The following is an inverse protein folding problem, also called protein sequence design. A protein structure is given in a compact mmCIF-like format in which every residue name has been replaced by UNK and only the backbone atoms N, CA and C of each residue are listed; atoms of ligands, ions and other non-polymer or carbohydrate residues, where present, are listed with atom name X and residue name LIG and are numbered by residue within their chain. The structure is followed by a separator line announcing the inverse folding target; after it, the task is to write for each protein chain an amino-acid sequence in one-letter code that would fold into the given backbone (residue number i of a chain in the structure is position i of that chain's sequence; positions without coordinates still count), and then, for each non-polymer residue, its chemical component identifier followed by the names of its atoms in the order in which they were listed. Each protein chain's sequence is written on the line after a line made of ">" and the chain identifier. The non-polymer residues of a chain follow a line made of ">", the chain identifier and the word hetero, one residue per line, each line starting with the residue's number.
data_IF_700136691547
#
_entry.id   IF_700136691547
#
_cell.length_a   1.000
_cell.length_b   1.000
_cell.length_c   1.000
_cell.angle_alpha   90.00
_cell.angle_beta   90.00
_cell.angle_gamma   90.00
#
_symmetry.space_group_name_H-M   'P 1'
#
loop_
_entity.id
_entity.type
_entity.pdbx_description
1 polymer ?
#
# COMPACT_ATOMS: atom_id res chain seq x y z
N UNK A 1 -12.83 -2.71 8.35
CA UNK A 1 -14.12 -3.73 8.04
C UNK A 1 -15.17 -3.47 8.80
N UNK A 2 -15.59 -3.07 10.14
CA UNK A 2 -16.48 -2.51 10.61
C UNK A 2 -17.29 -1.68 10.35
N UNK A 3 -16.31 -0.55 10.11
CA UNK A 3 -17.05 0.91 9.60
C UNK A 3 -17.65 0.59 7.79
N UNK A 4 -16.53 -0.25 7.34
CA UNK A 4 -17.26 -0.39 5.99
C UNK A 4 -18.03 -1.56 5.51
N UNK A 5 -18.56 -2.10 6.51
CA UNK A 5 -19.61 -2.81 6.12
C UNK A 5 -21.20 -1.75 6.87
N UNK A 6 -20.42 -1.21 7.42
CA UNK A 6 -22.09 -0.12 8.48
C UNK A 6 -22.42 0.89 6.91
N UNK A 7 -20.98 1.54 6.69
CA UNK A 7 -21.19 2.42 5.58
C UNK A 7 -22.03 1.88 4.68
N UNK A 8 -21.68 0.62 4.09
CA UNK A 8 -22.43 0.06 2.76
C UNK A 8 -23.82 -0.20 3.04
N UNK A 9 -24.15 -0.57 4.08
CA UNK A 9 -25.78 -0.94 4.85
C UNK A 9 -26.38 0.46 4.65
N UNK A 10 -25.73 1.78 5.25
CA UNK A 10 -25.96 3.46 4.85
C UNK A 10 -26.38 3.44 3.62
N UNK A 11 -25.70 3.04 2.70
CA UNK A 11 -25.91 3.48 1.35
C UNK A 11 -26.34 2.95 0.34
N UNK A 12 -27.21 1.23 0.91
CA UNK A 12 -28.30 0.76 0.42
C UNK A 12 -29.48 1.07 0.88
N UNK A 13 -29.18 1.56 2.29
CA UNK A 13 -30.86 2.21 2.65
C UNK A 13 -31.65 3.59 2.25
N UNK A 14 -30.33 4.67 0.92
CA UNK A 14 -30.83 5.35 0.56
C UNK A 14 -30.52 5.57 -0.79
N UNK A 15 -31.56 4.28 -1.72
CA UNK A 15 -30.77 3.78 -3.20
C UNK A 15 -31.75 5.53 -3.84
N UNK A 16 -32.36 6.05 -3.37
CA UNK A 16 -32.32 7.49 -3.93
C UNK A 16 -31.66 8.38 -4.36
N UNK A 17 -30.93 8.63 -3.10
CA UNK A 17 -29.74 9.17 -3.26
C UNK A 17 -28.68 8.51 -3.73
N UNK A 18 -28.18 7.43 -3.50
CA UNK A 18 -27.11 6.79 -3.87
C UNK A 18 -27.40 5.51 -4.79
N UNK A 19 -27.94 5.76 -6.49
CA UNK A 19 -28.35 5.35 -7.20
C UNK A 19 -27.06 3.99 -7.64
N UNK A 20 -26.13 4.90 -7.55
CA UNK A 20 -25.18 3.28 -7.98
C UNK A 20 -25.06 2.12 -7.01
N UNK A 21 -25.40 2.14 -5.38
CA UNK A 21 -25.66 0.93 -4.95
C UNK A 21 -26.76 -0.03 -4.84
N UNK A 22 -27.84 0.47 -5.31
CA UNK A 22 -29.08 0.26 -6.12
C UNK A 22 -29.21 -1.64 -6.51
N UNK A 23 -29.62 -2.03 -5.70
CA UNK A 23 -29.56 -3.80 -5.76
C UNK A 23 -28.21 -4.35 -5.77
N UNK A 24 -27.35 -3.52 -5.23
CA UNK A 24 -25.68 -4.10 -4.51
C UNK A 24 -25.77 -5.19 -3.41
N UNK A 25 -26.21 -6.27 -3.89
CA UNK A 25 -25.60 -7.23 -2.32
C UNK A 25 -24.57 -7.89 -2.32
N UNK A 26 -23.58 -7.25 -1.79
CA UNK A 26 -22.35 -7.82 -1.72
C UNK A 26 -22.56 -8.91 -0.48
N UNK A 27 -22.56 -10.36 -0.71
CA UNK A 27 -21.50 -11.31 0.05
C UNK A 27 -20.29 -11.25 0.54
N UNK A 28 -19.44 -11.39 2.07
CA UNK A 28 -18.25 -11.44 2.45
C UNK A 28 -18.14 -13.17 2.63
N UNK A 29 -19.31 -14.25 2.04
CA UNK A 29 -19.19 -15.28 2.53
C UNK A 29 -17.56 -15.71 1.95
N UNK A 30 -16.81 -16.71 2.64
CA UNK A 30 -15.59 -17.56 1.92
C UNK A 30 -15.44 -18.42 0.64
N UNK A 31 -16.87 -18.41 0.37
CA UNK A 31 -17.60 -19.20 -0.71
C UNK A 31 -17.04 -18.23 -1.79
N UNK A 32 -17.34 -17.05 -1.94
CA UNK A 32 -17.16 -16.33 -2.70
C UNK A 32 -15.77 -15.95 -2.95
N UNK A 33 -15.47 -16.45 -4.48
CA UNK A 33 -14.27 -16.45 -4.95
C UNK A 33 -13.23 -15.32 -4.99
N UNK A 34 -13.86 -13.94 -5.05
CA UNK A 34 -13.88 -12.57 -5.47
C UNK A 34 -13.56 -12.08 -3.66
N UNK A 35 -14.33 -12.80 -3.03
CA UNK A 35 -13.76 -12.27 -1.19
C UNK A 35 -12.08 -12.36 -1.24
N UNK A 36 -12.04 -14.10 -1.77
CA UNK A 36 -10.95 -14.95 -1.60
C UNK A 36 -9.83 -14.07 -2.16
N UNK A 37 -10.14 -13.89 -3.67
CA UNK A 37 -8.82 -12.83 -4.35
C UNK A 37 -8.65 -11.64 -3.76
N UNK A 38 -9.34 -11.15 -3.21
CA UNK A 38 -9.22 -10.25 -2.36
C UNK A 38 -8.71 -10.06 -0.76
N UNK A 39 -8.82 -11.19 -0.31
CA UNK A 39 -8.06 -11.44 0.88
C UNK A 39 -6.70 -12.01 0.92
N UNK A 40 -6.15 -12.35 -0.30
CA UNK A 40 -4.50 -12.59 -0.93
C UNK A 40 -3.92 -11.72 -1.19
N UNK A 41 -4.65 -10.51 -2.06
CA UNK A 41 -3.93 -9.04 -2.73
C UNK A 41 -3.91 -8.44 -1.38
N UNK A 42 -4.98 -8.45 -0.43
CA UNK A 42 -4.74 -7.65 0.57
C UNK A 42 -3.38 -8.19 1.26
N UNK A 43 -3.41 -9.68 1.75
CA UNK A 43 -2.59 -9.94 2.38
C UNK A 43 -1.15 -10.44 1.77
N UNK A 44 -0.87 -9.96 0.52
CA UNK A 44 0.52 -9.72 0.22
C UNK A 44 1.06 -7.67 0.23
N UNK A 45 -0.02 -7.33 0.41
CA UNK A 45 0.70 -5.64 0.28
C UNK A 45 1.57 -5.11 1.65
N UNK A 46 1.49 -5.91 2.68
CA UNK A 46 2.45 -5.17 3.74
C UNK A 46 3.85 -5.83 3.64
N UNK A 47 3.78 -7.01 3.16
CA UNK A 47 5.07 -7.63 2.51
C UNK A 47 5.60 -6.79 1.59
N UNK A 48 4.96 -7.09 0.33
CA UNK A 48 5.23 -6.01 -0.94
C UNK A 48 5.62 -4.43 -0.16
N UNK A 49 4.95 -3.58 0.74
CA UNK A 49 5.44 -2.64 0.72
C UNK A 49 6.97 -2.01 1.99
N UNK A 50 6.74 -3.52 2.90
CA UNK A 50 7.91 -3.70 3.73
C UNK A 50 9.52 -4.10 2.94
N UNK A 51 9.20 -4.79 1.92
CA UNK A 51 10.37 -4.87 0.92
C UNK A 51 10.29 -4.31 -0.07
N UNK A 52 9.51 -3.02 -0.73
CA UNK A 52 10.13 -1.87 -1.39
C UNK A 52 10.50 -0.93 -0.19
N UNK A 53 10.17 -0.64 0.79
CA UNK A 53 10.80 0.17 2.01
C UNK A 53 12.27 -0.38 2.36
N UNK A 54 12.74 -1.47 2.77
CA UNK A 54 13.86 -2.03 2.86
C UNK A 54 15.01 -1.79 1.84
N UNK A 55 14.45 -1.93 1.27
CA UNK A 55 15.28 -1.76 -0.36
C UNK A 55 15.64 0.06 -0.71
N UNK A 56 14.32 0.50 -0.45
CA UNK A 56 14.71 2.01 -0.59
C UNK A 56 15.56 2.56 0.80
N UNK A 57 15.66 2.44 1.81
CA UNK A 57 16.44 2.28 2.41
C UNK A 57 17.24 1.86 2.57
N UNK A 58 18.09 0.27 2.12
CA UNK A 58 19.09 0.07 1.72
C UNK A 58 19.99 0.82 0.37
N UNK A 59 19.48 1.49 -0.42
CA UNK A 59 19.71 2.42 -1.07
C UNK A 59 20.62 3.60 -0.84
N UNK A 60 19.91 4.52 -0.16
CA UNK A 60 19.95 5.67 0.60
C UNK A 60 21.21 5.41 1.74
N UNK A 61 21.24 4.30 2.72
CA UNK A 61 22.20 4.06 3.87
C UNK A 61 23.60 3.89 2.89
N UNK A 62 23.61 3.26 1.83
CA UNK A 62 24.65 3.00 0.90
C UNK A 62 25.36 4.33 -0.11
N UNK A 63 23.94 5.18 0.17
CA UNK A 63 24.84 6.28 -0.53
C UNK A 63 25.59 7.32 0.51
N UNK A 64 24.81 7.38 2.06
CA UNK A 64 25.90 7.75 3.15
C UNK A 64 27.05 6.89 3.37
N UNK A 65 26.84 6.08 3.39
CA UNK A 65 28.16 5.16 3.57
C UNK A 65 29.56 5.70 2.95
N UNK A 66 29.11 5.31 1.56
CA UNK A 66 30.15 6.24 0.47
C UNK A 66 30.05 7.36 0.80
N UNK A 67 29.55 8.52 0.97
CA UNK A 67 29.79 10.06 1.41
C UNK A 67 30.96 9.60 2.49
N UNK A 68 30.83 9.25 3.58
CA UNK A 68 31.51 9.18 4.60
C UNK A 68 32.89 8.46 4.40
N UNK A 69 33.15 7.68 3.62
CA UNK A 69 34.14 6.96 3.05
C UNK A 69 34.97 8.02 2.86
N UNK A 70 34.64 8.88 1.80
CA UNK A 70 35.19 10.05 0.75
C UNK A 70 35.36 10.69 1.67
N UNK A 71 34.55 11.42 2.74
CA UNK A 71 35.23 12.15 3.60
C UNK A 71 36.37 11.92 4.91
N UNK A 72 36.51 10.85 4.51
CA UNK A 72 37.86 9.96 5.83
C UNK A 72 38.90 9.89 4.56
N UNK A 73 38.70 9.56 3.40
CA UNK A 73 39.54 9.42 2.38
C UNK A 73 40.10 11.18 2.12
N UNK A 74 39.50 12.02 1.54
CA UNK A 74 40.09 13.48 1.49
C UNK A 74 39.88 14.23 2.68
N UNK A 75 40.11 14.14 4.17
CA UNK A 75 40.49 14.41 5.12
C UNK A 75 40.55 13.58 5.84
N UNK A 76 41.26 13.40 6.16
CA UNK A 76 42.44 12.21 7.28
C UNK A 76 42.41 13.00 8.61
N UNK A 77 42.46 14.43 9.00
CA UNK A 77 41.81 14.86 10.04
C UNK A 77 41.07 14.90 10.93
N UNK A 78 39.56 14.74 10.07
CA UNK A 78 38.52 13.82 10.89
C UNK A 78 38.54 12.86 11.38
N UNK A 79 39.57 11.73 11.42
CA UNK A 79 40.22 10.68 11.81
C UNK A 79 40.72 10.93 13.28
N UNK A 80 41.64 12.17 13.05
CA UNK A 80 42.69 12.09 14.19
C UNK A 80 41.68 13.33 15.19
N UNK A 81 40.42 13.60 15.26
CA UNK A 81 39.25 14.17 15.32
C UNK A 81 40.13 16.22 15.33
N UNK A 82 40.94 16.49 14.65
CA UNK A 82 41.40 17.52 14.58
C UNK A 82 40.29 18.33 13.16
N UNK A 83 39.38 18.23 12.47
CA UNK A 83 38.28 18.40 11.51
C UNK A 83 37.34 17.97 11.83
N UNK A 84 36.36 19.10 11.32
CA UNK A 84 34.85 18.59 11.38
C UNK A 84 34.60 17.75 10.14
N UNK A 85 33.74 16.65 10.45
CA UNK A 85 32.65 16.60 9.06
C UNK A 85 31.96 17.37 8.38
N UNK A 86 31.65 17.20 6.84
CA UNK A 86 30.69 18.14 6.63
C UNK A 86 29.14 17.10 6.32
N UNK A 87 28.70 17.22 8.03
CA UNK A 87 27.52 16.84 8.43
C UNK A 87 26.41 17.61 7.17
N UNK A 88 26.42 18.50 6.28
CA UNK A 88 25.27 19.50 5.75
C UNK A 88 25.39 18.79 4.28
N UNK A 89 26.12 18.23 4.00
CA UNK A 89 25.97 17.60 2.63
C UNK A 89 25.77 15.85 2.67
N UNK A 90 25.89 15.39 3.96
CA UNK A 90 25.39 13.90 4.08
C UNK A 90 23.79 13.96 4.60
N UNK A 91 23.25 15.36 4.79
CA UNK A 91 22.06 15.47 5.63
C UNK A 91 21.08 15.89 4.15
N UNK A 92 21.52 16.76 2.97
CA UNK A 92 21.23 17.40 2.38
C UNK A 92 20.45 15.86 1.40
N UNK A 93 22.13 15.26 1.18
CA UNK A 93 22.24 13.78 0.14
C UNK A 93 20.43 12.77 0.96
N UNK A 94 20.87 11.99 2.09
CA UNK A 94 19.80 11.37 2.50
C UNK A 94 18.31 12.41 2.61
N UNK A 95 17.89 13.12 3.01
CA UNK A 95 16.70 13.96 2.39
C UNK A 95 15.84 13.85 0.87
N UNK A 96 17.48 14.32 0.18
CA UNK A 96 16.89 14.25 -1.32
C UNK A 96 16.44 12.65 -1.68
N UNK A 97 17.31 11.84 -1.18
CA UNK A 97 17.19 10.59 -1.76
C UNK A 97 15.92 10.00 -0.66
N UNK A 98 15.81 10.09 0.19
CA UNK A 98 14.25 9.64 1.02
C UNK A 98 12.78 10.30 0.65
N UNK A 99 12.90 11.39 0.40
CA UNK A 99 11.70 12.23 -0.62
C UNK A 99 11.45 11.30 -2.11
N UNK A 100 12.47 10.87 -2.82
CA UNK A 100 12.51 10.11 -3.87
C UNK A 100 12.20 9.13 -3.95
N UNK A 101 12.74 8.27 -2.90
CA UNK A 101 12.35 6.74 -2.36
C UNK A 101 10.98 5.90 -2.05
N UNK A 102 10.63 7.06 -1.46
CA UNK A 102 9.74 6.84 -0.61
C UNK A 102 8.13 7.13 -1.19
N UNK A 103 8.28 7.86 -2.56
CA UNK A 103 7.21 7.99 -3.45
C UNK A 103 6.42 6.87 -3.56
N UNK A 104 7.14 5.74 -4.34
CA UNK A 104 6.55 4.57 -4.88
C UNK A 104 6.16 3.67 -4.09
N UNK A 105 6.62 3.37 -2.70
CA UNK A 105 5.83 2.71 -1.31
C UNK A 105 4.57 3.32 -0.96
N UNK A 106 4.43 4.56 -0.68
CA UNK A 106 3.58 5.20 -0.43
C UNK A 106 2.74 5.20 -1.36
N UNK A 107 2.47 5.46 -2.75
CA UNK A 107 1.26 5.36 -3.38
C UNK A 107 0.91 3.82 -4.15
N UNK A 108 1.68 2.68 -2.88
CA UNK A 108 1.23 1.51 -3.54
C UNK A 108 -0.50 0.88 -2.42
N UNK A 109 -0.35 1.64 -1.57
CA UNK A 109 -1.79 1.23 -0.17
C UNK A 109 -2.44 2.34 -0.77
N UNK A 110 -2.55 3.71 -1.79
CA UNK A 110 -3.49 4.90 -1.77
C UNK A 110 -4.32 3.82 -3.31
N UNK A 111 -2.97 3.75 -4.27
CA UNK A 111 -3.75 2.58 -5.64
C UNK A 111 -4.09 1.25 -5.58
N UNK A 112 -3.86 0.41 -4.57
CA UNK A 112 -3.86 -0.63 -4.59
C UNK A 112 -5.72 -0.83 -4.36
N UNK A 113 -6.14 -0.34 -3.41
CA UNK A 113 -7.63 -0.29 -3.48
C UNK A 113 -8.38 -0.15 -4.82
N UNK A 114 -7.95 1.12 -5.44
CA UNK A 114 -8.02 1.23 -6.68
C UNK A 114 -8.47 0.51 -7.66
N UNK A 115 -7.08 0.23 -7.92
CA UNK A 115 -6.50 -0.99 -8.79
C UNK A 115 -7.42 -2.19 -9.08
N UNK A 116 -7.64 -2.75 -7.47
CA UNK A 116 -8.99 -3.78 -7.65
C UNK A 116 -9.90 -4.05 -7.89
N UNK A 117 -10.60 -2.64 -7.20
CA UNK A 117 -11.68 -2.28 -7.28
C UNK A 117 -12.10 -1.83 -8.62
N UNK A 118 -11.26 -1.34 -9.48
CA UNK A 118 -11.30 -0.99 -10.94
C UNK A 118 -11.09 -2.53 -12.10
N UNK A 119 -10.31 -3.27 -11.62
CA UNK A 119 -9.45 -4.48 -11.98
C UNK A 119 -11.07 -5.38 -12.01
N UNK A 120 -11.63 -5.64 -10.66
CA UNK A 120 -12.73 -6.57 -10.60
C UNK A 120 -13.88 -5.83 -11.07
N UNK A 121 -14.19 -4.74 -11.52
CA UNK A 121 -15.47 -4.14 -11.92
C UNK A 121 -15.14 -4.09 -13.14
N UNK A 122 -13.77 -4.00 -14.19
CA UNK A 122 -13.60 -4.19 -15.71
C UNK A 122 -13.88 -5.67 -16.29
N UNK A 123 -13.36 -6.71 -15.13
CA UNK A 123 -13.55 -7.83 -15.41
C UNK A 123 -15.03 -8.54 -15.75
N UNK A 124 -16.03 -7.92 -14.34
CA UNK A 124 -17.03 -8.12 -14.08
C UNK A 124 -17.95 -7.53 -15.36
N UNK A 125 -17.54 -6.38 -16.43
CA UNK A 125 -17.92 -5.66 -16.87
C UNK A 125 -17.97 -6.08 -18.24
N UNK A 126 -16.99 -7.39 -18.79
CA UNK A 126 -16.13 -7.95 -19.80
C UNK A 126 -16.85 -9.10 -20.32
N UNK A 127 -17.82 -9.41 -19.22
CA UNK A 127 -18.76 -11.27 -20.19
C UNK A 127 -19.47 -11.31 -18.67
N UNK A 128 -20.77 -11.61 -19.12
CA UNK A 128 -21.76 -12.82 -18.42
C UNK A 128 -21.90 -12.69 -17.10
N UNK A 129 -21.88 -11.15 -16.69
CA UNK A 129 -22.69 -11.45 -15.49
C UNK A 129 -23.44 -10.19 -15.51
N UNK A 130 -24.91 -9.64 -14.12
CA UNK A 130 -25.59 -8.35 -14.35
C UNK A 130 -24.79 -7.04 -13.31
N UNK A 131 -25.03 -6.60 -13.58
CA UNK A 131 -23.92 -5.07 -13.62
C UNK A 131 -24.24 -4.82 -11.70
N UNK A 132 -25.36 -5.19 -11.43
CA UNK A 132 -25.39 -5.06 -9.87
C UNK A 132 -24.63 -6.26 -9.19
N UNK A 133 -24.24 -7.46 -9.90
CA UNK A 133 -23.25 -8.64 -9.15
C UNK A 133 -22.00 -8.33 -9.46
N UNK A 134 -21.55 -7.10 -10.85
CA UNK A 134 -20.14 -7.12 -10.75
C UNK A 134 -20.13 -6.18 -10.08
N UNK A 135 -21.02 -5.06 -9.32
CA UNK A 135 -20.40 -3.59 -8.55
C UNK A 135 -20.34 -4.44 -7.00
N UNK A 136 -21.36 -5.76 -6.80
CA UNK A 136 -21.48 -6.26 -5.64
C UNK A 136 -19.31 -7.00 -5.14
N UNK A 137 -19.70 -7.91 -6.60
CA UNK A 137 -18.33 -8.63 -6.39
C UNK A 137 -16.71 -7.51 -6.11
N UNK A 138 -17.42 -6.45 -6.84
CA UNK A 138 -15.93 -5.77 -6.76
C UNK A 138 -16.22 -5.05 -4.95
N UNK A 139 -17.28 -4.59 -4.63
CA UNK A 139 -17.18 -4.53 -2.88
C UNK A 139 -17.19 -5.18 -2.03
N UNK A 140 -17.46 -6.71 -2.52
CA UNK A 140 -17.06 -8.01 -1.78
C UNK A 140 -15.57 -8.12 -2.19
N UNK A 141 -14.88 -7.52 -3.18
CA UNK A 141 -13.10 -7.83 -3.28
C UNK A 141 -12.55 -7.40 -2.56
N UNK A 142 -12.89 -5.44 -2.47
CA UNK A 142 -12.36 -4.89 -1.68
C UNK A 142 -12.67 -4.96 0.03
N UNK A 143 -13.74 -5.63 0.54
CA UNK A 143 -13.88 -6.12 1.97
C UNK A 143 -12.73 -6.88 2.01
N UNK A 144 -12.54 -8.57 1.86
CA UNK A 144 -11.75 -9.19 1.85
C UNK A 144 -10.42 -8.65 1.93
N UNK A 145 -9.94 -7.55 0.70
CA UNK A 145 -8.50 -7.04 0.68
C UNK A 145 -8.27 -6.40 1.99
N UNK A 146 -9.35 -5.62 2.77
CA UNK A 146 -9.17 -4.73 3.81
C UNK A 146 -9.40 -6.20 4.77
N UNK A 147 -9.58 -7.23 5.27
CA UNK A 147 -9.38 -8.39 6.27
C UNK A 147 -7.92 -8.93 5.72
N UNK A 148 -7.78 -9.03 4.67
CA UNK A 148 -6.39 -9.53 4.28
C UNK A 148 -4.93 -8.26 4.98
N UNK A 149 -5.53 -7.29 4.56
CA UNK A 149 -4.45 -6.06 5.09
C UNK A 149 -4.36 -5.75 6.36
N UNK A 150 -5.14 -6.49 7.30
CA UNK A 150 -5.47 -6.18 8.55
C UNK A 150 -4.43 -6.91 9.16
N UNK A 151 -4.73 -8.00 8.90
CA UNK A 151 -4.37 -9.25 9.79
C UNK A 151 -2.90 -9.47 9.42
N UNK A 152 -2.17 -9.47 7.89
CA UNK A 152 -1.35 -9.71 8.01
C UNK A 152 -0.30 -8.59 7.61
N UNK A 153 -0.77 -7.32 7.79
CA UNK A 153 -0.41 -6.32 8.46
C UNK A 153 -0.09 -6.00 9.77
N UNK A 154 -0.70 -6.32 10.40
CA UNK A 154 -0.19 -6.27 12.41
C UNK A 154 0.70 -7.65 12.59
N UNK A 155 0.84 -8.59 11.96
CA UNK A 155 1.75 -9.67 12.13
C UNK A 155 2.93 -9.08 11.98
N UNK A 156 3.11 -8.36 10.31
CA UNK A 156 4.17 -8.09 9.91
C UNK A 156 5.02 -6.78 10.87
N UNK A 157 3.82 -6.21 11.15
CA UNK A 157 4.04 -4.37 12.07
C UNK A 157 4.88 -5.61 13.50
N UNK A 158 4.26 -6.17 13.86
CA UNK A 158 5.06 -7.04 15.41
C UNK A 158 6.20 -8.07 14.97
N UNK A 159 6.57 -8.46 14.61
CA UNK A 159 7.25 -9.54 13.83
C UNK A 159 8.73 -8.57 13.78
#
# INVERSE_FOLDING_TARGET
>A
FAAYTEDLKYFQSKPEVYAWFRDVEPSFDLSNPWVVVGLFLGGLLPYLFGAMGMTAVGRAAGAVVEEVRRQFREKPGIMQGKEKPDYGRAVDMLTRAAIREMVVPSLLPVLSPLALFFGVLLIGYSGTIPEAEAKANAISALGGMLLGVIVTGLFVAIS
#
